data_IF_621853447962
#
_entry.id   IF_621853447962
#
_cell.length_a   1.000
_cell.length_b   1.000
_cell.length_c   1.000
_cell.angle_alpha   90.00
_cell.angle_beta   90.00
_cell.angle_gamma   90.00
#
_symmetry.space_group_name_H-M   'P 1'
#
loop_
_entity.id
_entity.type
_entity.pdbx_description
1 polymer ?
#
# COMPACT_ATOMS: atom_id res chain seq x y z
N UNK A 1 7.13 12.01 -13.94
CA UNK A 1 6.14 12.17 -12.48
C UNK A 1 5.64 10.47 -12.61
N UNK A 2 5.48 10.16 -11.26
CA UNK A 2 5.88 8.21 -10.93
C UNK A 2 4.17 8.37 -11.23
N UNK A 3 3.15 8.02 -10.79
CA UNK A 3 1.56 8.29 -11.46
C UNK A 3 1.00 7.08 -10.24
N UNK A 4 1.00 7.31 -9.43
CA UNK A 4 0.94 6.45 -8.25
C UNK A 4 -0.89 5.66 -8.47
N UNK A 5 -1.49 7.20 -8.28
CA UNK A 5 -2.82 6.43 -8.94
C UNK A 5 -3.32 5.62 -9.90
N UNK A 6 -2.97 5.88 -10.93
CA UNK A 6 -2.99 4.76 -11.98
C UNK A 6 -2.04 3.58 -11.83
N UNK A 7 -0.82 3.73 -11.16
CA UNK A 7 -0.32 2.36 -10.93
C UNK A 7 -1.27 1.14 -9.70
N UNK A 8 -1.59 2.52 -8.65
CA UNK A 8 -2.70 1.57 -7.73
C UNK A 8 -3.45 0.85 -8.74
N UNK A 9 -4.79 1.74 -9.13
CA UNK A 9 -5.59 0.64 -10.18
C UNK A 9 -5.19 -0.42 -11.18
N UNK A 10 -3.80 -0.31 -11.78
CA UNK A 10 -3.19 -1.11 -12.28
C UNK A 10 -2.94 -2.33 -11.42
N UNK A 11 -2.28 -1.94 -10.10
CA UNK A 11 -1.94 -3.31 -9.54
C UNK A 11 -2.98 -3.90 -8.45
N UNK A 12 -3.86 -3.10 -8.02
CA UNK A 12 -5.05 -3.96 -7.95
C UNK A 12 -6.06 -4.42 -8.37
N UNK A 13 -6.03 -4.35 -9.96
CA UNK A 13 -6.92 -5.17 -11.23
C UNK A 13 -5.85 -6.23 -11.24
N UNK A 14 -4.41 -6.48 -11.15
CA UNK A 14 -3.61 -7.54 -11.47
C UNK A 14 -3.81 -8.28 -9.73
N UNK A 15 -3.73 -7.92 -8.71
CA UNK A 15 -4.42 -8.35 -7.43
C UNK A 15 -5.41 -9.66 -7.91
N UNK A 16 -6.32 -8.76 -8.05
CA UNK A 16 -7.29 -9.29 -8.20
C UNK A 16 -7.26 -10.70 -9.22
N UNK A 17 -6.81 -10.38 -10.54
CA UNK A 17 -6.79 -11.60 -11.61
C UNK A 17 -5.84 -13.03 -10.90
N UNK A 18 -4.89 -12.36 -9.96
CA UNK A 18 -4.11 -12.89 -9.69
C UNK A 18 -4.58 -14.03 -8.38
N UNK A 19 -5.77 -13.55 -7.72
CA UNK A 19 -6.02 -14.21 -6.52
C UNK A 19 -7.03 -15.40 -7.01
N UNK A 20 -7.92 -14.64 -8.54
CA UNK A 20 -8.67 -15.94 -9.86
C UNK A 20 -8.20 -16.75 -10.06
N UNK A 21 -6.97 -16.47 -9.88
CA UNK A 21 -6.04 -17.66 -10.74
C UNK A 21 -5.62 -18.65 -9.52
N UNK A 22 -6.23 -18.57 -8.41
CA UNK A 22 -4.94 -18.86 -7.50
C UNK A 22 -3.67 -18.96 -7.07
N UNK A 23 -2.91 -18.02 -7.89
CA UNK A 23 -1.82 -17.40 -7.49
C UNK A 23 -1.23 -17.38 -6.36
N UNK A 24 -1.57 -17.45 -5.44
CA UNK A 24 -1.57 -16.99 -3.56
C UNK A 24 -0.26 -16.02 -3.52
N UNK A 25 0.89 -16.71 -4.03
CA UNK A 25 2.16 -15.86 -2.97
C UNK A 25 2.58 -14.91 -4.20
N UNK A 26 2.35 -14.62 -5.36
CA UNK A 26 1.89 -13.53 -6.18
C UNK A 26 0.99 -12.31 -6.22
N UNK A 27 -0.11 -12.96 -5.90
CA UNK A 27 -1.15 -12.03 -5.08
C UNK A 27 -1.15 -10.87 -3.84
N UNK A 28 -0.36 -12.07 -3.10
CA UNK A 28 0.10 -11.26 -2.00
C UNK A 28 1.20 -10.43 -1.84
N UNK A 29 2.13 -10.47 -3.07
CA UNK A 29 2.80 -10.18 -3.28
C UNK A 29 2.57 -8.53 -3.54
N UNK A 30 1.60 -8.66 -4.96
CA UNK A 30 0.96 -7.48 -5.58
C UNK A 30 -0.16 -7.06 -4.83
N UNK A 31 -0.41 -7.67 -4.02
CA UNK A 31 -1.82 -6.83 -3.66
C UNK A 31 -0.99 -5.71 -1.93
N UNK A 32 0.46 -6.06 -1.60
CA UNK A 32 1.50 -5.04 -0.75
C UNK A 32 1.52 -4.30 -1.53
N UNK A 33 2.07 -4.63 -2.88
CA UNK A 33 2.35 -3.60 -3.80
C UNK A 33 1.13 -2.46 -4.25
N UNK A 34 0.20 -3.20 -3.92
CA UNK A 34 -0.84 -2.17 -4.54
C UNK A 34 -1.69 -0.77 -3.19
N UNK A 35 -1.37 -2.01 -2.06
CA UNK A 35 -1.50 -0.44 -0.82
C UNK A 35 -0.77 0.39 -0.52
N UNK A 36 0.42 0.03 -1.24
CA UNK A 36 1.99 0.95 -0.79
C UNK A 36 1.37 1.95 -2.27
N UNK A 37 1.21 1.76 -3.30
CA UNK A 37 0.44 2.86 -4.10
C UNK A 37 0.01 3.51 -3.63
N UNK A 38 -1.83 3.23 -3.39
CA UNK A 38 -2.53 3.60 -2.79
C UNK A 38 -1.90 4.80 -1.55
N UNK A 39 -1.02 3.86 -0.87
CA UNK A 39 -0.52 5.10 0.26
C UNK A 39 0.24 6.20 0.06
N UNK A 40 1.18 5.94 -1.06
CA UNK A 40 2.20 6.71 -2.04
C UNK A 40 1.37 8.06 -2.55
N UNK A 41 0.31 7.37 -3.20
CA UNK A 41 -0.67 8.64 -3.96
C UNK A 41 -1.56 9.30 -2.76
N UNK A 42 -1.99 8.85 -2.10
CA UNK A 42 -2.53 9.49 -0.87
C UNK A 42 -1.39 10.19 -0.20
N UNK A 43 -0.42 10.14 0.18
CA UNK A 43 0.53 10.98 0.27
C UNK A 43 1.02 11.99 -0.63
N UNK A 44 1.21 11.59 -1.94
CA UNK A 44 1.46 13.31 -2.73
C UNK A 44 0.50 14.38 -3.05
N UNK A 45 -1.26 13.46 -2.66
CA UNK A 45 -2.35 14.19 -2.84
C UNK A 45 -2.47 15.17 -1.86
N UNK A 46 -1.62 14.93 -0.52
CA UNK A 46 -1.56 16.02 0.54
C UNK A 46 -0.69 17.45 0.17
N UNK A 47 -0.27 17.57 -0.94
CA UNK A 47 0.95 18.34 -1.41
C UNK A 47 -0.42 19.68 -1.61
N UNK A 48 0.55 21.08 -1.14
CA UNK A 48 -0.23 22.24 -1.49
C UNK A 48 -0.38 22.29 -3.49
N UNK A 49 -1.24 22.79 -3.69
CA UNK A 49 -1.90 22.93 -4.61
C UNK A 49 -0.52 23.49 -5.58
N UNK A 50 -0.43 23.54 -6.43
CA UNK A 50 0.88 24.26 -7.68
C UNK A 50 1.87 23.16 -6.90
N UNK A 51 2.62 23.10 -6.34
CA UNK A 51 3.10 21.75 -5.75
C UNK A 51 3.78 20.70 -6.52
N UNK A 52 5.05 20.45 -7.26
CA UNK A 52 5.78 19.10 -7.87
C UNK A 52 5.08 17.96 -6.86
N UNK A 53 4.43 17.19 -7.57
CA UNK A 53 3.91 16.05 -7.11
C UNK A 53 4.86 14.53 -7.06
N UNK A 54 6.45 15.03 -6.61
CA UNK A 54 7.03 13.75 -6.86
C UNK A 54 7.97 13.83 -5.61
N UNK A 55 8.90 12.96 -5.71
CA UNK A 55 9.67 12.46 -4.46
C UNK A 55 10.65 13.53 -4.63
N UNK A 56 11.28 14.01 -3.34
CA UNK A 56 12.69 14.23 -3.43
C UNK A 56 14.05 12.98 -3.85
N UNK A 57 14.53 13.97 -4.59
CA UNK A 57 15.99 13.12 -5.29
C UNK A 57 17.00 14.10 -5.09
N UNK A 58 17.93 13.50 -5.58
CA UNK A 58 19.00 14.70 -6.04
C UNK A 58 19.25 15.88 -6.65
N UNK A 59 18.21 15.42 -7.76
CA UNK A 59 18.19 16.55 -9.07
C UNK A 59 17.09 17.85 -8.63
N UNK A 60 16.37 17.32 -7.67
CA UNK A 60 15.56 18.59 -7.22
C UNK A 60 15.58 18.87 -5.46
N UNK A 61 16.54 19.13 -5.08
CA UNK A 61 16.91 19.43 -3.94
C UNK A 61 17.49 20.70 -3.87
N UNK A 62 17.23 21.73 -3.18
CA UNK A 62 16.32 21.64 -1.36
C UNK A 62 14.89 22.15 -2.12
N UNK A 63 14.38 22.18 -3.24
CA UNK A 63 13.34 22.52 -3.93
C UNK A 63 12.03 21.50 -3.24
N UNK A 64 12.11 20.09 -3.33
CA UNK A 64 11.13 19.21 -2.57
C UNK A 64 11.59 18.85 -1.17
N UNK A 65 10.61 18.56 -0.15
CA UNK A 65 11.06 18.32 1.03
C UNK A 65 10.37 16.86 1.74
N UNK A 66 9.23 16.06 0.63
CA UNK A 66 8.98 14.88 0.85
C UNK A 66 9.57 14.07 0.66
N UNK A 67 10.16 12.79 0.97
CA UNK A 67 11.09 11.47 0.60
C UNK A 67 10.49 10.52 0.28
N UNK A 68 10.52 9.76 -0.86
CA UNK A 68 9.86 8.17 -0.72
C UNK A 68 9.77 7.28 0.67
N UNK A 69 9.11 6.99 0.91
CA UNK A 69 8.61 6.04 2.21
C UNK A 69 9.28 4.89 1.24
N UNK A 70 9.46 4.54 -0.01
CA UNK A 70 10.36 2.99 0.15
C UNK A 70 9.24 1.86 0.00
N UNK A 71 8.82 0.85 0.20
CA UNK A 71 8.18 -0.38 0.86
C UNK A 71 7.68 -0.61 1.62
N UNK A 72 7.60 0.83 3.31
CA UNK A 72 7.26 0.35 4.37
C UNK A 72 6.15 0.78 4.39
N UNK A 73 4.91 0.51 5.08
CA UNK A 73 3.42 1.29 5.33
C UNK A 73 3.65 2.33 6.44
N UNK A 74 4.75 1.79 7.50
CA UNK A 74 5.18 2.74 8.88
C UNK A 74 5.42 3.96 8.06
N UNK A 75 6.41 3.54 7.23
CA UNK A 75 7.07 4.72 6.85
C UNK A 75 6.28 6.02 5.79
N UNK A 76 5.64 4.79 5.34
CA UNK A 76 4.15 5.63 4.38
C UNK A 76 3.52 6.73 5.81
N UNK A 77 3.07 6.32 6.26
CA UNK A 77 2.01 6.79 6.78
C UNK A 77 3.08 7.85 8.16
N UNK A 78 4.06 7.39 8.48
CA UNK A 78 4.60 8.83 8.97
C UNK A 78 4.59 10.04 8.08
N UNK A 79 4.32 9.94 6.66
CA UNK A 79 4.16 11.01 5.78
C UNK A 79 3.40 11.75 5.53
N UNK A 80 2.07 10.72 6.45
CA UNK A 80 0.65 10.68 5.85
C UNK A 80 0.12 10.97 7.97
N UNK A 81 0.10 12.27 8.38
CA UNK A 81 -0.22 12.57 9.65
C UNK A 81 -1.92 12.22 10.50
N UNK A 82 -2.19 12.70 9.37
CA UNK A 82 -3.93 12.70 9.49
C UNK A 82 -4.74 10.83 9.43
N UNK A 83 -3.95 10.28 8.25
CA UNK A 83 -4.07 8.92 7.76
C UNK A 83 -3.40 8.34 9.05
N UNK A 84 -2.15 8.20 9.43
CA UNK A 84 -1.76 7.66 10.70
C UNK A 84 -2.60 7.66 11.60
N UNK A 85 -3.40 8.72 12.33
CA UNK A 85 -3.70 9.04 13.35
C UNK A 85 -5.46 8.31 13.37
N UNK A 86 -5.94 8.23 12.30
CA UNK A 86 -7.22 7.85 11.82
C UNK A 86 -7.26 5.91 12.19
N UNK A 87 -6.05 5.44 11.19
CA UNK A 87 -6.12 4.22 11.47
C UNK A 87 -5.20 4.06 12.97
N UNK A 88 -4.49 4.43 13.88
CA UNK A 88 -4.16 4.50 15.52
C UNK A 88 -5.65 4.25 16.18
N UNK A 89 -6.59 4.79 15.67
CA UNK A 89 -8.14 4.76 16.28
C UNK A 89 -8.68 3.34 15.85
N UNK A 90 -8.65 2.78 14.61
CA UNK A 90 -9.43 1.62 14.46
C UNK A 90 -8.18 0.42 14.27
N UNK A 91 -8.33 -0.56 15.13
CA UNK A 91 -7.35 -1.49 15.83
C UNK A 91 -7.31 -2.41 14.66
N UNK A 92 -8.55 -2.74 14.04
CA UNK A 92 -8.95 -3.52 13.13
C UNK A 92 -8.27 -3.06 11.75
N UNK A 93 -8.42 -2.06 11.82
CA UNK A 93 -7.16 -1.47 10.45
C UNK A 93 -5.56 -1.49 10.42
N UNK A 94 -5.56 -1.64 11.80
CA UNK A 94 -3.71 -1.75 11.93
C UNK A 94 -3.89 -3.04 11.72
N UNK A 95 -4.25 -3.89 11.95
CA UNK A 95 -4.65 -5.12 11.79
C UNK A 95 -4.20 -6.00 10.51
N UNK A 96 -5.32 -5.32 9.54
CA UNK A 96 -5.14 -4.99 8.22
C UNK A 96 -3.79 -5.05 7.78
N UNK A 97 -3.03 -3.61 7.96
CA UNK A 97 -1.94 -3.38 7.76
C UNK A 97 -0.91 -4.17 7.94
N UNK A 98 -1.24 -4.95 9.36
CA UNK A 98 0.42 -5.93 9.33
C UNK A 98 -0.15 -6.40 8.28
N UNK A 99 -1.01 -7.63 8.41
CA UNK A 99 -1.24 -8.90 7.81
C UNK A 99 -0.94 -8.61 6.22
N UNK A 100 -1.45 -7.17 5.98
CA UNK A 100 -0.97 -7.59 4.18
C UNK A 100 0.25 -6.91 4.05
N UNK A 101 1.01 -6.49 4.85
CA UNK A 101 2.51 -5.88 4.92
C UNK A 101 3.34 -6.97 5.20
N UNK A 102 2.83 -7.66 6.14
CA UNK A 102 3.16 -9.50 6.64
C UNK A 102 2.94 -10.30 6.52
N UNK A 103 2.08 -10.71 5.01
CA UNK A 103 1.37 -11.95 5.29
C UNK A 103 2.05 -13.27 5.87
N UNK A 104 3.72 -13.88 5.30
CA UNK A 104 4.23 -14.57 6.26
C UNK A 104 5.62 -14.14 6.23
N UNK A 105 5.77 -13.48 5.20
CA UNK A 105 7.33 -12.58 5.17
C UNK A 105 6.83 -11.02 4.62
N UNK A 106 7.54 -9.86 4.69
CA UNK A 106 7.19 -8.85 3.93
C UNK A 106 7.29 -9.06 2.16
N UNK A 107 6.03 -8.25 2.09
CA UNK A 107 5.45 -8.35 1.08
C UNK A 107 6.64 -8.05 -0.38
N UNK A 108 7.41 -7.61 -0.32
CA UNK A 108 8.39 -7.50 -1.50
C UNK A 108 9.39 -9.09 -1.45
N UNK A 109 9.60 -9.72 -0.13
CA UNK A 109 10.34 -10.55 -0.34
C UNK A 109 9.47 -11.57 -0.93
N UNK A 110 8.34 -12.00 -0.57
CA UNK A 110 7.59 -12.91 -1.22
C UNK A 110 7.69 -13.37 -2.45
N UNK A 111 8.27 -12.12 -3.51
CA UNK A 111 8.72 -12.52 -4.85
C UNK A 111 9.30 -13.89 -5.10
N UNK A 112 10.48 -13.91 -4.21
CA UNK A 112 11.49 -15.17 -3.79
C UNK A 112 11.21 -16.50 -2.78
N UNK A 113 9.48 -16.40 -2.26
CA UNK A 113 8.78 -17.18 -1.67
C UNK A 113 8.96 -18.78 -2.08
N UNK A 114 9.22 -19.89 -2.43
CA UNK A 114 9.59 -21.24 -2.91
C UNK A 114 8.22 -21.42 -1.98
N UNK A 115 7.45 -20.79 -1.06
CA UNK A 115 6.73 -21.78 0.27
C UNK A 115 5.40 -22.11 -0.28
N UNK A 116 4.63 -23.21 -0.22
CA UNK A 116 3.71 -23.69 -0.50
C UNK A 116 2.44 -22.85 0.70
N UNK A 117 1.67 -21.78 0.33
CA UNK A 117 0.79 -21.03 1.33
C UNK A 117 -0.33 -22.07 1.37
N UNK A 118 -0.91 -22.61 3.15
CA UNK A 118 -2.04 -22.82 3.08
C UNK A 118 -2.95 -21.82 2.94
N UNK A 119 -4.50 -22.43 2.40
CA UNK A 119 -5.49 -21.72 2.19
C UNK A 119 -6.17 -20.67 3.13
N UNK A 120 -5.82 -21.21 4.63
CA UNK A 120 -6.27 -20.42 5.53
C UNK A 120 -5.59 -19.14 5.89
N UNK A 121 -4.42 -19.05 5.80
CA UNK A 121 -3.19 -17.98 5.85
C UNK A 121 -3.85 -17.23 4.44
N UNK A 122 -3.98 -17.54 3.62
CA UNK A 122 -4.40 -16.49 2.01
C UNK A 122 -5.85 -16.19 2.39
N UNK A 123 -6.19 -16.99 3.08
CA UNK A 123 -7.72 -16.83 2.73
C UNK A 123 -8.19 -15.28 4.22
N UNK A 124 -7.44 -15.70 5.60
CA UNK A 124 -7.38 -14.36 5.92
C UNK A 124 -6.52 -13.10 5.41
N UNK A 125 -5.34 -13.03 5.03
CA UNK A 125 -4.98 -12.39 3.91
C UNK A 125 -5.66 -11.39 3.03
N UNK A 126 -6.58 -12.51 2.58
CA UNK A 126 -7.10 -11.61 1.30
C UNK A 126 -8.31 -11.07 1.79
N UNK A 127 -9.06 -11.58 2.70
CA UNK A 127 -10.29 -10.79 3.31
C UNK A 127 -9.21 -9.69 4.04
N UNK A 128 -8.41 -9.77 4.77
CA UNK A 128 -7.87 -8.46 5.46
C UNK A 128 -7.48 -7.30 4.20
N UNK A 129 -6.67 -7.59 3.23
CA UNK A 129 -6.31 -7.17 1.85
C UNK A 129 -7.98 -6.18 1.31
N UNK A 130 -9.09 -6.95 1.08
CA UNK A 130 -10.15 -6.40 0.59
C UNK A 130 -10.15 -5.15 1.48
N UNK A 131 -10.65 -5.99 2.64
CA UNK A 131 -11.26 -4.43 3.88
C UNK A 131 -9.95 -3.21 4.06
N UNK A 132 -8.74 -3.62 3.95
CA UNK A 132 -8.08 -2.67 4.14
C UNK A 132 -7.87 -1.65 2.73
N UNK A 133 -8.12 -2.23 1.67
CA UNK A 133 -8.39 -1.16 0.23
C UNK A 133 -9.48 -0.50 0.29
N UNK A 134 -10.79 -1.36 0.87
CA UNK A 134 -12.43 -0.64 0.83
C UNK A 134 -11.67 0.48 1.67
N UNK A 135 -11.79 0.38 3.28
CA UNK A 135 -11.23 1.75 4.21
C UNK A 135 -10.64 2.44 3.81
N UNK A 136 -9.51 2.41 3.47
CA UNK A 136 -8.24 3.29 2.61
C UNK A 136 -9.11 4.18 1.27
N UNK A 137 -9.82 3.51 0.65
CA UNK A 137 -10.68 4.27 -0.70
C UNK A 137 -11.55 5.17 -0.08
N UNK A 138 -12.20 4.91 1.31
CA UNK A 138 -12.92 5.75 1.50
C UNK A 138 -12.83 6.53 2.51
N UNK A 139 -11.48 6.57 2.46
CA UNK A 139 -10.65 7.83 3.38
C UNK A 139 -9.88 8.59 1.84
N UNK A 140 -10.22 8.38 1.16
CA UNK A 140 -9.69 9.42 -0.45
C UNK A 140 -11.27 10.59 -0.18
N UNK A 141 -12.12 10.11 0.22
CA UNK A 141 -12.98 10.96 0.07
C UNK A 141 -13.41 11.72 1.08
N UNK A 142 -12.93 11.79 2.51
CA UNK A 142 -13.12 12.18 3.51
C UNK A 142 -11.59 12.57 4.51
N UNK A 143 -10.88 12.49 3.79
CA UNK A 143 -9.17 13.18 3.91
C UNK A 143 -9.33 14.67 3.52
#
# INVERSE_FOLDING_TARGET
MEDYQSAFLQRHQDTEILCQSARKVAAMHFGGVTVECLLKSMILATLPRGADREWKNESNNPGHTITNPGHDFQDALKRHNRLRDRIQKVPQVRNWLVKVENPNQHFIDMRYSSNELNDTDYKEWHSAYNSLIGWLQKQLTTL
#
